data_IF_368096554715
#
_entry.id   IF_368096554715
#
_cell.length_a   1.000
_cell.length_b   1.000
_cell.length_c   1.000
_cell.angle_alpha   90.00
_cell.angle_beta   90.00
_cell.angle_gamma   90.00
#
_symmetry.space_group_name_H-M   'P 1'
#
loop_
_entity.id
_entity.type
_entity.pdbx_description
1 polymer ?
#
# COMPACT_ATOMS: atom_id res chain seq x y z
N UNK A 1 -7.30 -32.45 44.99
CA UNK A 1 -6.67 -33.13 43.57
C UNK A 1 -8.32 -33.13 42.76
N UNK A 2 -8.21 -32.58 41.32
CA UNK A 2 -7.28 -31.54 41.10
C UNK A 2 -8.16 -30.92 40.07
N UNK A 3 -8.05 -29.41 40.27
CA UNK A 3 -8.61 -28.52 39.00
C UNK A 3 -8.04 -28.56 37.87
N UNK A 4 -9.09 -28.18 36.58
CA UNK A 4 -8.79 -27.94 35.21
C UNK A 4 -8.90 -26.93 34.78
N UNK A 5 -7.60 -25.98 34.29
CA UNK A 5 -7.84 -24.63 34.25
C UNK A 5 -8.47 -24.43 32.74
N UNK A 6 -9.26 -23.38 32.53
CA UNK A 6 -10.01 -22.40 31.66
C UNK A 6 -8.63 -21.89 30.74
N UNK A 7 -7.98 -22.58 29.37
CA UNK A 7 -7.62 -22.03 28.50
C UNK A 7 -8.00 -21.54 27.24
N UNK A 8 -8.58 -20.01 28.08
CA UNK A 8 -8.67 -18.38 27.09
C UNK A 8 -7.18 -18.18 26.25
N UNK A 9 -7.71 -18.22 25.15
CA UNK A 9 -6.75 -18.05 24.14
C UNK A 9 -6.55 -16.64 23.97
N UNK A 10 -5.54 -16.59 24.41
CA UNK A 10 -4.99 -14.79 24.28
C UNK A 10 -4.72 -14.07 22.86
N UNK A 11 -5.56 -13.69 22.12
CA UNK A 11 -5.10 -13.53 20.80
C UNK A 11 -4.63 -11.98 21.00
N UNK A 12 -2.86 -11.76 21.54
CA UNK A 12 -2.81 -10.30 21.52
C UNK A 12 -2.46 -9.41 19.97
N UNK A 13 -3.72 -8.80 20.28
CA UNK A 13 -4.44 -7.75 19.80
C UNK A 13 -2.96 -6.92 19.88
N UNK A 14 -2.35 -6.66 18.82
CA UNK A 14 -1.77 -5.47 18.69
C UNK A 14 -2.45 -4.57 17.79
N UNK A 15 -2.94 -3.91 19.02
CA UNK A 15 -3.88 -2.52 18.39
C UNK A 15 -2.88 -1.47 18.88
N UNK A 16 -2.50 -1.51 17.50
CA UNK A 16 -1.66 -0.17 17.08
C UNK A 16 -2.24 1.51 17.48
N UNK A 17 -1.52 1.21 18.60
CA UNK A 17 -2.41 2.29 19.50
C UNK A 17 -1.96 3.83 18.51
N UNK A 18 -2.63 4.42 18.22
CA UNK A 18 -1.73 5.55 17.59
C UNK A 18 -1.09 6.65 18.83
N UNK A 19 0.13 6.84 18.66
CA UNK A 19 0.57 7.60 19.63
C UNK A 19 -0.66 8.95 20.25
N UNK A 20 -1.45 9.06 21.39
CA UNK A 20 -1.90 9.63 21.97
C UNK A 20 -2.23 11.26 21.59
N UNK A 21 -0.54 12.00 20.82
CA UNK A 21 -0.34 13.48 20.59
C UNK A 21 -0.62 13.34 19.23
N UNK A 22 -0.88 12.24 18.31
CA UNK A 22 -1.17 12.14 16.56
C UNK A 22 -2.40 13.01 15.90
N UNK A 23 -3.15 11.76 17.22
CA UNK A 23 -4.57 12.53 17.10
C UNK A 23 -5.02 13.89 17.47
N UNK A 24 -4.86 14.01 18.32
CA UNK A 24 -4.66 15.68 18.85
C UNK A 24 -3.96 17.01 17.87
N UNK A 25 -3.16 16.34 17.54
CA UNK A 25 -2.82 16.96 16.77
C UNK A 25 -3.61 16.94 15.04
N UNK A 26 -4.14 16.10 14.85
CA UNK A 26 -4.81 16.34 13.27
C UNK A 26 -5.79 16.67 13.51
N UNK A 27 -6.48 16.96 14.84
CA UNK A 27 -7.95 17.72 15.12
C UNK A 27 -7.96 18.85 15.00
N UNK A 28 -6.69 19.59 15.32
CA UNK A 28 -5.51 21.00 15.55
C UNK A 28 -5.67 21.62 14.43
N UNK A 29 -5.09 20.75 13.06
CA UNK A 29 -5.06 20.91 12.00
C UNK A 29 -6.01 21.55 10.79
N UNK A 30 -7.04 20.24 11.17
CA UNK A 30 -8.56 20.42 11.11
C UNK A 30 -9.40 21.43 10.77
N UNK A 31 -9.86 21.18 12.31
CA UNK A 31 -9.68 22.60 12.69
C UNK A 31 -9.28 24.14 11.93
N UNK A 32 -7.93 24.33 11.98
CA UNK A 32 -7.44 25.42 11.38
C UNK A 32 -7.60 25.54 9.49
N UNK A 33 -7.64 24.51 9.01
CA UNK A 33 -8.11 24.44 7.69
C UNK A 33 -9.38 24.44 7.75
N UNK A 34 -10.55 24.35 8.55
CA UNK A 34 -12.08 25.14 8.65
C UNK A 34 -11.92 26.12 8.69
N UNK A 35 -11.22 26.76 9.56
CA UNK A 35 -11.36 28.21 10.26
C UNK A 35 -10.51 28.91 9.02
N UNK A 36 -9.37 28.54 8.12
CA UNK A 36 -8.78 28.98 6.95
C UNK A 36 -9.94 29.15 5.91
N UNK A 37 -10.70 27.89 5.65
CA UNK A 37 -11.56 27.92 4.44
C UNK A 37 -13.34 28.19 5.18
N UNK A 38 -12.96 28.60 5.91
CA UNK A 38 -14.80 29.47 6.28
C UNK A 38 -15.33 29.75 5.17
N UNK A 39 -15.09 30.71 5.07
CA UNK A 39 -15.79 31.71 3.68
C UNK A 39 -14.84 31.70 2.48
N UNK A 40 -16.34 31.58 1.37
CA UNK A 40 -15.38 31.51 -0.26
C UNK A 40 -14.52 32.30 -0.27
N UNK A 41 -14.55 33.70 -0.11
CA UNK A 41 -13.37 34.68 0.15
C UNK A 41 -11.69 34.13 0.15
N UNK A 42 -12.01 33.28 1.53
CA UNK A 42 -10.83 32.80 2.14
C UNK A 42 -10.19 31.59 1.77
N UNK A 43 -11.21 30.41 0.65
CA UNK A 43 -11.70 29.31 -0.12
C UNK A 43 -10.82 30.22 -0.86
N UNK A 44 -11.22 31.23 -1.46
CA UNK A 44 -10.42 31.41 -3.13
C UNK A 44 -8.93 31.93 -2.66
N UNK A 45 -8.58 32.71 -1.54
CA UNK A 45 -6.84 32.70 -1.48
C UNK A 45 -6.07 31.55 -1.04
N UNK A 46 -6.92 31.12 -0.04
CA UNK A 46 -5.83 29.48 -0.17
C UNK A 46 -5.98 29.05 -1.22
N UNK A 47 -6.45 28.69 -2.31
CA UNK A 47 -6.64 28.26 -3.67
C UNK A 47 -5.88 29.11 -4.33
N UNK A 48 -5.83 30.02 -4.38
CA UNK A 48 -5.02 31.08 -5.23
C UNK A 48 -2.99 30.98 -4.60
N UNK A 49 -2.98 30.56 -3.10
CA UNK A 49 -1.82 30.42 -2.59
C UNK A 49 -1.18 28.63 -3.24
N UNK A 50 -1.71 28.24 -3.17
CA UNK A 50 -1.62 26.36 -3.55
C UNK A 50 -1.65 26.60 -5.15
N UNK A 51 -2.02 27.26 -6.18
CA UNK A 51 -2.11 27.71 -7.18
C UNK A 51 -0.93 28.39 -7.78
N UNK A 52 -0.84 29.30 -7.07
CA UNK A 52 0.40 30.46 -7.94
C UNK A 52 1.44 30.46 -7.03
N UNK A 53 1.37 29.74 -6.08
CA UNK A 53 3.04 30.35 -5.03
C UNK A 53 3.15 28.69 -4.20
N UNK A 54 2.71 27.48 -4.59
CA UNK A 54 3.02 26.41 -4.08
C UNK A 54 2.98 26.36 -2.74
N UNK A 55 2.17 26.80 -2.21
CA UNK A 55 2.01 26.75 -0.86
C UNK A 55 1.36 25.49 -0.01
N UNK A 56 2.62 24.32 0.62
CA UNK A 56 2.26 23.44 1.00
C UNK A 56 1.09 23.26 2.26
N UNK A 57 -0.06 22.70 2.29
CA UNK A 57 -1.18 22.59 3.28
C UNK A 57 -0.49 22.04 4.62
N UNK A 58 -0.47 22.45 5.59
CA UNK A 58 0.35 21.48 6.94
C UNK A 58 -0.85 20.70 7.48
N UNK A 59 -2.21 20.80 7.16
CA UNK A 59 -3.29 19.52 7.60
C UNK A 59 -2.62 18.36 6.39
N UNK A 60 -2.89 18.44 4.57
CA UNK A 60 -2.53 17.88 4.25
C UNK A 60 -1.19 17.34 3.99
N UNK A 61 -0.18 17.62 4.74
CA UNK A 61 1.23 17.32 4.77
C UNK A 61 1.27 16.15 5.84
N UNK A 62 0.44 16.88 7.06
CA UNK A 62 0.47 15.75 8.32
C UNK A 62 -0.21 14.99 8.01
N UNK A 63 -1.52 14.73 7.16
CA UNK A 63 -2.20 13.04 6.51
C UNK A 63 -0.72 12.44 5.95
N UNK A 64 -0.66 13.03 4.97
CA UNK A 64 -0.30 12.26 4.10
C UNK A 64 1.79 12.01 4.85
N UNK A 65 2.09 12.32 6.02
CA UNK A 65 3.18 12.07 6.71
C UNK A 65 2.34 11.31 8.06
N UNK A 66 1.26 11.14 8.13
CA UNK A 66 0.86 10.06 9.39
C UNK A 66 -0.37 9.35 9.19
N UNK A 67 -1.01 9.37 8.06
CA UNK A 67 -1.68 7.82 7.65
C UNK A 67 -0.97 7.41 6.20
N UNK A 68 0.25 6.47 6.64
CA UNK A 68 0.60 5.50 5.33
C UNK A 68 -0.45 4.89 5.13
N UNK A 69 -1.08 4.75 4.11
CA UNK A 69 -2.06 3.59 3.32
C UNK A 69 -2.64 3.16 4.32
N UNK A 70 -3.46 3.31 5.25
CA UNK A 70 -4.11 2.86 6.35
C UNK A 70 -5.54 1.42 5.63
N UNK A 71 -5.28 0.76 4.81
CA UNK A 71 -5.87 -0.12 3.94
C UNK A 71 -5.26 -1.37 4.72
N UNK A 72 -6.16 -2.34 5.31
CA UNK A 72 -5.82 -3.33 5.65
C UNK A 72 -5.68 -4.39 4.82
N UNK A 73 -5.96 -4.60 4.23
CA UNK A 73 -5.93 -5.42 3.19
C UNK A 73 -4.58 -5.24 2.35
N UNK A 74 -4.18 -3.98 1.84
CA UNK A 74 -2.60 -3.74 1.35
C UNK A 74 -1.40 -3.66 2.76
N UNK A 75 -2.15 -3.60 3.85
CA UNK A 75 -1.39 -3.44 4.72
C UNK A 75 -0.73 -5.38 4.76
N UNK A 76 -1.84 -6.20 4.84
CA UNK A 76 -1.02 -7.32 4.98
C UNK A 76 -0.98 -8.22 3.81
N UNK A 77 -1.14 -8.16 2.96
CA UNK A 77 -0.63 -8.72 1.74
C UNK A 77 0.60 -7.83 0.69
N UNK A 78 0.73 -6.42 1.18
CA UNK A 78 2.23 -5.96 0.91
C UNK A 78 3.56 -6.81 1.05
N UNK A 79 4.28 -6.42 -0.02
CA UNK A 79 5.37 -7.08 -0.43
C UNK A 79 6.54 -6.25 -1.16
N UNK A 80 7.72 -6.09 -0.81
CA UNK A 80 8.47 -6.13 -1.38
C UNK A 80 8.95 -6.84 -2.49
N UNK A 81 9.28 -6.98 -3.48
CA UNK A 81 9.41 -8.33 -4.71
C UNK A 81 10.21 -7.73 -5.48
N UNK A 82 11.48 -8.26 -5.98
CA UNK A 82 12.69 -8.22 -6.88
C UNK A 82 11.96 -8.94 -8.26
N UNK A 83 11.77 -8.39 -9.38
CA UNK A 83 11.53 -8.25 -10.49
C UNK A 83 12.50 -8.99 -11.61
N UNK A 84 12.65 -10.39 -12.07
CA UNK A 84 14.11 -10.29 -12.66
C UNK A 84 13.43 -10.45 -14.51
N UNK A 85 13.93 -9.34 -14.84
CA UNK A 85 13.71 -8.96 -16.22
C UNK A 85 15.16 -8.99 -17.44
N UNK A 86 15.61 -9.85 -16.81
CA UNK A 86 16.73 -10.18 -18.03
C UNK A 86 16.07 -10.91 -19.12
N UNK A 87 14.72 -11.34 -19.15
CA UNK A 87 14.38 -11.87 -20.47
C UNK A 87 13.84 -10.92 -20.73
N UNK A 88 13.15 -9.56 -20.84
CA UNK A 88 13.09 -8.32 -21.37
C UNK A 88 13.52 -7.45 -21.95
N UNK A 89 13.73 -7.66 -22.88
CA UNK A 89 14.80 -6.61 -24.10
C UNK A 89 14.24 -5.03 -24.60
N UNK A 90 12.57 -4.94 -23.37
CA UNK A 90 12.22 -3.55 -23.62
C UNK A 90 12.46 -2.61 -22.37
N UNK A 91 13.47 -3.22 -21.26
CA UNK A 91 13.52 -2.34 -20.46
C UNK A 91 15.18 -2.02 -20.25
N UNK A 92 15.51 -0.93 -19.82
CA UNK A 92 16.92 -1.17 -19.82
C UNK A 92 17.70 -2.04 -18.42
N UNK A 93 17.27 -2.45 -17.89
CA UNK A 93 17.38 -2.72 -16.42
C UNK A 93 17.11 -4.42 -16.10
N UNK A 94 17.91 -5.21 -16.02
CA UNK A 94 17.81 -6.81 -15.91
C UNK A 94 16.82 -7.08 -14.80
N UNK A 95 17.04 -6.06 -13.47
CA UNK A 95 16.09 -6.46 -12.26
C UNK A 95 15.36 -5.28 -11.63
N UNK A 96 14.47 -5.20 -10.70
CA UNK A 96 13.46 -4.10 -10.98
C UNK A 96 12.70 -4.85 -9.28
N UNK A 97 13.11 -4.01 -8.59
CA UNK A 97 12.45 -4.08 -6.82
C UNK A 97 11.20 -2.25 -6.82
N UNK A 98 10.23 -3.26 -6.71
CA UNK A 98 8.86 -2.27 -6.41
C UNK A 98 7.74 -3.05 -5.58
N UNK A 99 7.37 -2.15 -4.94
CA UNK A 99 6.27 -2.67 -4.17
C UNK A 99 4.98 -2.97 -4.61
N UNK A 100 4.75 -4.17 -4.03
CA UNK A 100 3.78 -4.78 -4.79
C UNK A 100 2.58 -5.98 -3.61
N UNK A 101 1.31 -6.47 -4.11
CA UNK A 101 0.25 -6.79 -3.33
C UNK A 101 0.32 -8.67 -4.01
N UNK A 102 0.43 -9.67 -3.23
CA UNK A 102 -0.15 -10.56 -3.95
C UNK A 102 -0.43 -11.48 -2.99
N UNK A 103 -2.00 -12.27 -3.07
CA UNK A 103 -2.74 -12.53 -2.74
C UNK A 103 -3.14 -13.71 -3.76
N UNK A 104 -2.89 -15.61 -2.80
CA UNK A 104 -2.96 -16.49 -3.26
C UNK A 104 -4.10 -17.08 -3.21
N UNK A 105 -4.44 -17.49 -4.12
CA UNK A 105 -6.14 -17.99 -4.16
C UNK A 105 -6.62 -18.70 -2.76
N UNK A 106 -8.10 -18.08 -2.82
CA UNK A 106 -8.70 -18.62 -1.49
C UNK A 106 -8.39 -19.89 -0.66
N UNK A 107 -8.58 -21.00 -1.85
CA UNK A 107 -9.02 -22.39 -1.32
C UNK A 107 -7.29 -23.01 -1.13
N UNK A 108 -6.40 -22.94 -1.84
CA UNK A 108 -4.97 -22.76 -1.26
C UNK A 108 -4.66 -22.53 -0.10
N UNK A 109 -5.06 -21.70 0.51
CA UNK A 109 -5.00 -21.35 2.01
C UNK A 109 -5.74 -21.88 2.93
N UNK A 110 -6.88 -22.19 2.55
CA UNK A 110 -8.18 -23.06 3.49
C UNK A 110 -7.45 -24.82 3.32
N UNK A 111 -6.40 -25.07 2.20
CA UNK A 111 -5.88 -25.95 2.12
C UNK A 111 -5.24 -26.48 2.87
N UNK A 112 -4.20 -25.62 3.47
CA UNK A 112 -2.99 -25.88 4.37
C UNK A 112 -3.58 -26.50 5.66
N UNK A 113 -4.86 -27.03 5.87
CA UNK A 113 -5.55 -27.74 7.31
C UNK A 113 -5.56 -28.93 6.34
N UNK A 114 -6.54 -29.43 5.53
CA UNK A 114 -6.90 -30.80 5.14
C UNK A 114 -6.15 -30.33 2.77
N UNK A 115 -5.59 -31.40 3.05
CA UNK A 115 -5.10 -31.13 1.27
C UNK A 115 -6.26 -30.98 0.45
N UNK A 116 -6.82 -30.25 -0.95
CA UNK A 116 -7.91 -30.56 -1.56
C UNK A 116 -7.02 -31.68 -2.33
N UNK A 117 -8.03 -31.94 -3.11
CA UNK A 117 -8.55 -33.09 -4.00
C UNK A 117 -7.38 -32.35 -5.21
N UNK A 118 -6.22 -33.74 -6.03
CA UNK A 118 -5.76 -33.39 -7.24
C UNK A 118 -6.61 -32.83 -8.08
N UNK A 119 -7.83 -32.70 -8.26
CA UNK A 119 -8.72 -32.20 -9.29
C UNK A 119 -8.83 -30.52 -9.63
N UNK A 120 -9.49 -30.42 -7.98
CA UNK A 120 -9.23 -28.75 -7.56
C UNK A 120 -8.25 -28.08 -7.34
N UNK A 121 -7.11 -28.96 -6.89
CA UNK A 121 -5.86 -28.40 -7.08
C UNK A 121 -5.12 -27.82 -8.33
N UNK A 122 -5.46 -28.63 -9.50
CA UNK A 122 -5.13 -28.38 -10.94
C UNK A 122 -6.24 -26.88 -11.46
N UNK A 123 -7.96 -27.81 -11.33
CA UNK A 123 -8.73 -26.02 -11.15
C UNK A 123 -8.00 -24.88 -10.96
N UNK A 124 -7.78 -24.31 -9.51
CA UNK A 124 -7.19 -23.61 -8.45
C UNK A 124 -5.79 -23.05 -9.38
N UNK A 125 -5.40 -23.89 -10.40
CA UNK A 125 -3.55 -23.78 -10.39
C UNK A 125 -4.01 -23.18 -11.93
N UNK A 126 -5.36 -23.48 -12.89
CA UNK A 126 -5.76 -23.48 -14.18
C UNK A 126 -6.51 -22.02 -13.84
N UNK A 127 -6.98 -21.55 -12.69
CA UNK A 127 -8.02 -20.60 -12.50
C UNK A 127 -7.42 -19.23 -13.09
N UNK A 128 -7.95 -17.83 -13.59
CA UNK A 128 -7.55 -16.79 -13.71
C UNK A 128 -6.98 -16.03 -12.73
N UNK A 129 -5.49 -15.64 -12.41
CA UNK A 129 -5.48 -14.55 -11.86
C UNK A 129 -5.52 -13.09 -12.49
N UNK A 130 -6.15 -12.36 -11.14
CA UNK A 130 -6.53 -10.84 -11.19
C UNK A 130 -5.28 -9.89 -11.56
N UNK A 131 -4.91 -9.11 -12.25
CA UNK A 131 -3.78 -8.57 -12.38
C UNK A 131 -4.56 -6.70 -12.53
N UNK A 132 -3.85 -5.89 -11.34
CA UNK A 132 -4.26 -4.66 -11.11
C UNK A 132 -3.34 -3.78 -11.30
N UNK A 133 -3.36 -2.73 -12.59
CA UNK A 133 -2.39 -1.82 -12.55
C UNK A 133 -2.60 -0.55 -12.87
N UNK A 134 -2.65 0.45 -11.74
CA UNK A 134 -2.95 1.75 -11.94
C UNK A 134 -2.68 2.56 -12.99
N UNK A 135 -3.39 3.69 -13.71
CA UNK A 135 -3.11 4.66 -13.97
C UNK A 135 -1.92 5.54 -13.71
N UNK A 136 -1.48 6.66 -14.66
CA UNK A 136 -1.04 7.83 -14.36
C UNK A 136 -1.82 8.40 -13.14
N UNK A 137 -0.56 8.79 -12.14
CA UNK A 137 -0.88 9.36 -10.79
C UNK A 137 -1.43 8.93 -9.82
N UNK A 138 -1.66 6.94 -10.45
CA UNK A 138 -1.99 6.41 -9.26
C UNK A 138 -1.33 5.23 -8.75
N UNK A 139 -1.66 4.68 -7.61
CA UNK A 139 -1.44 3.58 -6.77
C UNK A 139 -2.27 2.41 -6.90
N UNK A 140 -1.34 1.35 -6.47
CA UNK A 140 -2.08 -0.30 -6.09
C UNK A 140 -3.38 -0.13 -4.96
N UNK A 141 -3.47 1.26 -4.15
CA UNK A 141 -4.41 1.19 -3.45
C UNK A 141 -5.41 1.67 -3.37
N UNK A 142 -5.66 1.97 -4.60
CA UNK A 142 -6.84 2.75 -5.53
C UNK A 142 -8.61 1.50 -5.78
N UNK A 143 -7.27 0.45 -5.98
CA UNK A 143 -8.06 -1.00 -6.26
C UNK A 143 -8.53 -1.75 -5.12
N UNK A 144 -8.33 -0.95 -3.86
CA UNK A 144 -8.71 -1.90 -2.47
C UNK A 144 -10.16 -2.35 -2.59
N UNK A 145 -11.13 -1.48 -2.61
CA UNK A 145 -12.56 -2.05 -2.51
C UNK A 145 -13.15 -3.38 -3.55
N UNK A 146 -12.43 -3.65 -4.90
CA UNK A 146 -12.25 -4.51 -5.56
C UNK A 146 -11.07 -5.53 -5.14
N UNK A 147 -10.22 -5.42 -4.87
CA UNK A 147 -9.43 -6.44 -4.33
C UNK A 147 -9.58 -7.12 -3.27
N UNK A 148 -10.55 -6.45 -2.06
CA UNK A 148 -11.13 -6.95 -1.01
C UNK A 148 -11.52 -7.87 -1.14
N UNK A 149 -12.85 -7.46 -2.45
CA UNK A 149 -14.03 -8.35 -2.64
C UNK A 149 -13.25 -9.36 -3.87
N UNK A 150 -12.90 -9.41 -4.25
CA UNK A 150 -12.28 -10.00 -5.53
C UNK A 150 -11.34 -11.25 -4.75
N UNK A 151 -10.78 -10.91 -3.53
CA UNK A 151 -9.48 -11.79 -3.12
C UNK A 151 -10.01 -13.27 -2.61
N UNK A 152 -11.74 -13.58 -2.20
CA UNK A 152 -12.26 -14.26 -2.04
C UNK A 152 -12.72 -15.41 -3.16
N UNK A 153 -12.49 -15.09 -4.20
CA UNK A 153 -12.55 -15.89 -5.63
C UNK A 153 -11.55 -15.84 -6.21
N UNK A 154 -10.23 -15.57 -6.24
CA UNK A 154 -9.28 -14.88 -7.11
C UNK A 154 -7.91 -15.33 -6.58
N UNK A 155 -6.97 -15.52 -7.50
CA UNK A 155 -5.71 -14.91 -6.85
C UNK A 155 -5.71 -13.30 -7.65
N UNK A 156 -4.40 -13.08 -6.89
CA UNK A 156 -4.50 -11.22 -7.16
C UNK A 156 -3.34 -10.74 -6.74
N UNK A 157 -2.87 -10.10 -8.25
CA UNK A 157 -1.55 -8.98 -8.07
C UNK A 157 -1.90 -7.86 -8.35
N UNK A 158 -1.20 -7.19 -7.52
CA UNK A 158 -1.52 -5.82 -7.83
C UNK A 158 0.37 -5.02 -7.99
N UNK A 159 0.48 -3.52 -8.03
CA UNK A 159 1.67 -3.66 -8.27
C UNK A 159 1.87 -1.86 -8.24
N UNK A 160 2.56 -1.33 -7.71
CA UNK A 160 2.83 0.49 -8.16
C UNK A 160 4.02 0.57 -9.04
N UNK A 161 3.38 1.02 -10.23
CA UNK A 161 4.48 1.05 -11.06
C UNK A 161 5.56 1.75 -10.44
N UNK A 162 6.67 1.92 -11.35
CA UNK A 162 7.98 2.79 -10.80
C UNK A 162 7.81 4.24 -10.96
N UNK A 163 8.18 4.92 -9.86
CA UNK A 163 8.17 6.13 -9.74
C UNK A 163 6.98 6.37 -9.27
N UNK A 164 5.77 5.64 -8.55
CA UNK A 164 4.20 5.84 -8.21
C UNK A 164 4.48 5.40 -6.83
N UNK A 165 3.02 5.43 -5.75
CA UNK A 165 2.87 5.01 -4.70
C UNK A 165 4.31 4.35 -3.63
N UNK A 166 4.39 3.09 -3.41
CA UNK A 166 5.53 3.03 -2.48
C UNK A 166 6.56 2.57 -3.26
N UNK A 167 6.56 2.57 -4.35
CA UNK A 167 7.96 2.45 -5.97
C UNK A 167 8.08 3.47 -6.17
N UNK A 168 8.68 4.84 -5.35
CA UNK A 168 9.31 5.56 -5.53
C UNK A 168 10.70 6.01 -5.37
N UNK A 169 11.20 6.86 -6.47
CA UNK A 169 12.46 7.60 -6.60
C UNK A 169 12.83 8.61 -5.20
N UNK A 170 12.49 8.80 -4.08
CA UNK A 170 12.63 9.15 -2.72
C UNK A 170 11.44 8.90 -1.62
N UNK A 171 11.70 8.36 -0.21
CA UNK A 171 11.31 8.36 0.77
C UNK A 171 10.85 9.24 1.63
N UNK A 172 9.65 9.89 2.07
CA UNK A 172 9.42 10.43 3.29
C UNK A 172 10.57 10.16 4.38
N UNK A 173 11.14 10.88 5.40
CA UNK A 173 12.04 10.62 6.35
C UNK A 173 11.22 9.61 7.74
N UNK A 174 9.51 9.48 7.21
CA UNK A 174 9.14 8.54 8.05
C UNK A 174 8.37 7.92 6.97
N UNK A 175 8.74 6.26 6.63
CA UNK A 175 8.17 5.14 6.14
C UNK A 175 8.19 3.88 6.66
N UNK A 176 7.02 3.53 6.45
CA UNK A 176 6.66 2.20 6.72
C UNK A 176 7.77 1.08 6.67
N UNK A 177 8.25 0.89 5.59
CA UNK A 177 9.61 0.28 4.85
C UNK A 177 11.18 0.56 5.82
N UNK A 178 11.40 -0.65 5.68
CA UNK A 178 12.65 -0.33 6.13
C UNK A 178 13.82 0.27 5.21
N UNK A 179 14.91 1.24 5.66
CA UNK A 179 15.55 1.64 5.08
C UNK A 179 16.52 0.93 4.15
N UNK A 180 16.63 -0.43 4.09
CA UNK A 180 16.93 -1.10 3.02
C UNK A 180 16.02 -1.48 2.03
N UNK A 181 14.96 -1.80 2.65
CA UNK A 181 14.04 -1.77 0.99
C UNK A 181 13.68 -0.71 0.77
N UNK A 182 14.06 0.64 1.26
CA UNK A 182 13.62 2.09 0.69
C UNK A 182 14.64 2.04 -0.16
N UNK A 183 16.00 2.00 -0.20
CA UNK A 183 16.98 2.35 -1.05
C UNK A 183 16.84 1.18 -2.11
N UNK A 184 16.63 0.13 -2.21
CA UNK A 184 16.70 -1.03 -2.68
C UNK A 184 15.70 -0.74 -4.05
N UNK A 185 14.49 -0.46 -3.21
CA UNK A 185 13.33 0.62 -5.18
C UNK A 185 13.75 1.85 -5.25
N UNK A 186 14.11 2.33 -4.40
CA UNK A 186 15.11 3.89 -4.88
C UNK A 186 15.72 3.49 -6.00
N UNK A 187 17.00 2.83 -5.46
CA UNK A 187 18.06 2.56 -6.44
C UNK A 187 17.82 2.22 -7.50
N UNK A 188 16.53 1.00 -7.83
CA UNK A 188 16.29 0.36 -8.54
C UNK A 188 15.83 1.20 -9.76
N UNK A 189 14.66 1.63 -9.25
CA UNK A 189 14.19 3.05 -10.08
C UNK A 189 14.85 4.02 -10.66
N UNK A 190 15.89 4.30 -10.26
CA UNK A 190 16.51 5.28 -10.32
C UNK A 190 17.90 4.53 -11.59
N UNK A 191 17.71 3.69 -11.42
CA UNK A 191 18.75 3.29 -12.53
C UNK A 191 18.21 2.71 -13.82
N UNK A 192 16.46 2.91 -13.95
CA UNK A 192 15.80 2.75 -15.00
C UNK A 192 16.14 3.98 -16.41
N UNK A 193 15.89 3.92 -17.43
CA UNK A 193 16.21 5.18 -18.34
C UNK A 193 14.63 5.85 -18.95
N UNK A 194 15.04 6.85 -19.06
CA UNK A 194 13.71 7.56 -19.41
C UNK A 194 12.83 6.75 -20.10
N UNK A 195 12.97 6.12 -21.28
CA UNK A 195 13.07 5.47 -22.49
C UNK A 195 12.14 3.84 -21.95
N UNK A 196 11.85 3.26 -20.20
CA UNK A 196 11.39 2.40 -19.86
C UNK A 196 10.10 3.28 -18.99
N UNK A 197 9.47 4.11 -19.27
CA UNK A 197 8.07 4.62 -18.72
C UNK A 197 7.54 4.83 -19.53
#
# INVERSE_FOLDING_TARGET
>A
MSSDENLSASSTDDNFVAPNGAESRLLALVKAQEEATSTFPRKCLEFFKRAAVGYENPLEKFILETEPNDCTFVAKYSKVVDLDLRSCDCISVNSLTLHSVHTGHPLVNFAKEEPLSPELLKEVEESPALVFIHGLGGQMSQFEPLMGLLSQCSEIFALDLPGFGDSRYEFPSKHKFSAEHQKAISSSIQAMAWSDF
#
